data_IF_404969970401
#
_entry.id   IF_404969970401
#
_cell.length_a   1.000
_cell.length_b   1.000
_cell.length_c   1.000
_cell.angle_alpha   90.00
_cell.angle_beta   90.00
_cell.angle_gamma   90.00
#
_symmetry.space_group_name_H-M   'P 1'
#
loop_
_entity.id
_entity.type
_entity.pdbx_description
1 polymer ?
#
# COMPACT_ATOMS: atom_id res chain seq x y z
N UNK A 1 14.58 25.81 6.73
CA UNK A 1 15.43 24.32 7.46
C UNK A 1 14.60 23.30 7.92
N UNK A 2 13.40 23.91 8.95
CA UNK A 2 12.74 22.67 9.78
C UNK A 2 12.03 21.83 8.67
N UNK A 3 11.44 22.67 7.15
CA UNK A 3 10.75 21.73 6.27
C UNK A 3 11.10 20.69 5.70
N UNK A 4 12.71 20.34 5.35
CA UNK A 4 13.72 19.73 4.89
C UNK A 4 13.73 18.52 5.74
N UNK A 5 13.24 18.94 7.38
CA UNK A 5 13.27 17.38 8.26
C UNK A 5 12.19 17.15 8.14
N UNK A 6 10.65 17.45 7.83
CA UNK A 6 9.99 16.80 7.84
C UNK A 6 9.40 16.33 6.97
N UNK A 7 10.00 16.49 5.65
CA UNK A 7 10.39 15.77 4.48
C UNK A 7 11.01 14.73 4.42
N UNK A 8 12.05 14.75 5.02
CA UNK A 8 13.31 13.78 5.42
C UNK A 8 12.43 12.99 6.32
N UNK A 9 11.48 12.95 6.74
CA UNK A 9 11.04 12.19 8.53
C UNK A 9 10.03 11.51 7.61
N UNK A 10 8.99 11.96 6.45
CA UNK A 10 8.08 11.10 6.37
C UNK A 10 8.45 10.47 4.91
N UNK A 11 9.68 10.46 4.45
CA UNK A 11 10.40 9.52 3.48
C UNK A 11 11.12 8.39 4.22
N UNK A 12 11.63 8.50 5.50
CA UNK A 12 12.36 7.13 6.24
C UNK A 12 10.58 6.82 6.72
N UNK A 13 9.39 7.30 7.18
CA UNK A 13 8.80 6.59 7.55
C UNK A 13 8.01 5.63 6.24
N UNK A 14 7.57 6.20 5.14
CA UNK A 14 7.19 5.45 4.16
C UNK A 14 8.39 4.47 3.59
N UNK A 15 9.90 4.59 4.37
CA UNK A 15 10.68 3.41 3.50
C UNK A 15 10.68 2.73 4.43
N UNK A 16 10.10 2.83 6.03
CA UNK A 16 9.72 2.04 7.26
C UNK A 16 8.67 0.78 6.90
N UNK A 17 7.91 1.36 6.47
CA UNK A 17 6.26 0.56 6.10
C UNK A 17 6.78 -0.20 4.65
N UNK A 18 7.48 0.43 4.04
CA UNK A 18 7.49 -0.38 2.97
C UNK A 18 8.60 -1.81 3.11
N UNK A 19 9.56 -1.52 4.03
CA UNK A 19 10.64 -2.49 4.67
C UNK A 19 9.85 -3.66 5.61
N UNK A 20 8.46 -3.52 6.45
CA UNK A 20 7.84 -3.69 7.26
C UNK A 20 6.62 -4.68 6.10
N UNK A 21 6.34 -3.99 5.32
CA UNK A 21 5.68 -4.78 3.92
C UNK A 21 5.99 -5.72 3.42
N UNK A 22 7.57 -5.85 2.92
CA UNK A 22 8.75 -7.17 2.46
C UNK A 22 9.11 -7.54 3.57
N UNK A 23 9.10 -7.55 4.92
CA UNK A 23 9.60 -8.24 5.57
C UNK A 23 8.33 -9.26 6.00
N UNK A 24 7.28 -8.66 5.92
CA UNK A 24 5.57 -9.61 5.84
C UNK A 24 5.64 -10.71 5.19
N UNK A 25 5.65 -10.36 3.95
CA UNK A 25 5.40 -10.79 2.52
C UNK A 25 6.39 -12.22 2.80
N UNK A 26 7.35 -11.94 2.96
CA UNK A 26 8.98 -12.89 2.99
C UNK A 26 8.62 -13.88 4.09
N UNK A 27 7.91 -13.43 5.20
CA UNK A 27 7.86 -14.34 6.69
C UNK A 27 6.59 -15.01 5.99
N UNK A 28 5.71 -14.63 4.86
CA UNK A 28 5.10 -15.72 4.56
C UNK A 28 4.91 -16.18 3.28
N UNK A 29 5.71 -16.64 2.74
CA UNK A 29 6.33 -16.70 0.92
C UNK A 29 6.48 -17.97 0.86
N UNK A 30 6.52 -18.89 2.08
CA UNK A 30 5.46 -20.51 2.06
C UNK A 30 4.12 -20.67 2.62
N UNK A 31 3.86 -19.90 2.92
CA UNK A 31 2.44 -19.73 3.38
C UNK A 31 1.54 -20.23 2.07
N UNK A 32 0.48 -21.30 2.12
CA UNK A 32 -0.13 -21.41 1.43
C UNK A 32 -1.49 -20.39 1.33
N UNK A 33 -1.80 -20.14 0.08
CA UNK A 33 -2.81 -19.16 -0.44
C UNK A 33 -2.80 -17.39 0.47
N UNK A 34 -1.16 -17.57 0.73
CA UNK A 34 -1.03 -16.08 0.85
C UNK A 34 -1.10 -14.87 -0.58
N UNK A 35 -1.39 -13.69 -0.11
CA UNK A 35 -1.34 -12.68 -1.13
C UNK A 35 -0.42 -11.82 -1.25
N UNK A 36 0.45 -11.36 -1.32
CA UNK A 36 1.41 -10.41 -1.14
C UNK A 36 0.52 -9.26 -1.24
N UNK A 37 1.25 -8.15 -0.15
CA UNK A 37 0.82 -6.74 -0.38
C UNK A 37 1.77 -5.97 -0.53
N UNK A 38 1.73 -4.74 -1.42
CA UNK A 38 2.37 -3.68 -1.97
C UNK A 38 1.97 -2.55 -1.46
N UNK A 39 2.70 -1.40 -0.72
CA UNK A 39 2.44 -0.38 0.11
C UNK A 39 2.07 0.69 -1.12
N UNK A 40 1.69 1.44 -1.18
CA UNK A 40 0.78 2.52 -2.37
C UNK A 40 1.19 3.96 -1.49
N UNK A 41 2.11 4.71 -2.20
CA UNK A 41 2.58 5.60 -1.26
C UNK A 41 1.78 6.85 -2.30
N UNK A 42 1.00 7.99 -1.52
CA UNK A 42 0.82 9.25 -1.81
C UNK A 42 1.41 10.50 -1.73
N UNK A 43 1.44 11.55 -2.45
CA UNK A 43 2.26 12.88 -2.05
C UNK A 43 1.71 13.41 -1.02
N UNK A 44 2.38 13.93 -0.10
CA UNK A 44 1.05 15.79 0.46
C UNK A 44 1.11 16.86 -0.45
N UNK A 45 -0.01 17.57 -0.33
CA UNK A 45 -0.65 18.86 -0.55
C UNK A 45 0.95 19.34 -1.36
N UNK A 46 0.97 19.60 -2.48
CA UNK A 46 1.69 20.80 -2.92
C UNK A 46 1.45 21.97 -2.23
N UNK A 47 2.73 22.83 -2.09
CA UNK A 47 3.08 24.52 -2.27
C UNK A 47 3.18 24.69 -2.94
N UNK A 48 2.40 25.80 -3.76
CA UNK A 48 2.96 26.99 -4.75
C UNK A 48 3.88 27.64 -4.18
N UNK A 49 5.12 27.20 -5.21
CA UNK A 49 6.29 28.17 -5.05
C UNK A 49 6.31 29.92 -5.77
N UNK A 50 6.33 30.70 -5.03
CA UNK A 50 6.29 32.31 -5.55
C UNK A 50 7.84 32.89 -5.48
N UNK A 51 8.34 33.39 -6.86
CA UNK A 51 9.24 34.44 -6.51
C UNK A 51 8.91 35.38 -5.84
N UNK A 52 9.63 35.46 -4.97
CA UNK A 52 10.12 36.78 -4.29
C UNK A 52 11.03 37.69 -4.68
N UNK A 53 10.42 38.70 -5.65
CA UNK A 53 11.67 39.58 -5.79
C UNK A 53 11.45 40.75 -4.64
N UNK A 54 12.79 41.57 -4.33
CA UNK A 54 12.33 42.67 -3.37
C UNK A 54 11.40 43.61 -3.84
N UNK A 55 11.57 44.08 -5.36
CA UNK A 55 10.97 45.25 -5.52
C UNK A 55 9.79 44.61 -6.39
N UNK A 56 8.70 43.49 -6.16
CA UNK A 56 8.02 42.84 -6.53
C UNK A 56 6.63 43.75 -6.74
N UNK A 57 6.31 44.84 -6.38
CA UNK A 57 5.04 45.10 -6.73
C UNK A 57 4.69 46.53 -7.66
N UNK A 58 4.65 46.54 -8.47
CA UNK A 58 4.49 47.66 -9.55
C UNK A 58 3.21 48.43 -9.09
N UNK A 59 3.26 49.76 -8.67
CA UNK A 59 2.22 50.17 -8.37
C UNK A 59 1.82 50.66 -9.67
N UNK A 60 0.52 50.12 -10.62
CA UNK A 60 0.10 51.24 -11.63
C UNK A 60 -1.02 51.81 -11.14
N UNK A 61 -1.12 53.31 -12.18
CA UNK A 61 -2.55 53.65 -12.34
C UNK A 61 -3.90 53.36 -11.29
N UNK A 62 -4.17 51.75 -11.71
CA UNK A 62 -5.17 51.29 -11.78
C UNK A 62 -5.06 50.34 -10.56
N UNK A 63 -4.20 50.19 -9.93
CA UNK A 63 -3.96 49.46 -8.75
C UNK A 63 -2.53 48.67 -8.64
N UNK A 64 -2.33 48.13 -7.13
CA UNK A 64 -0.74 47.45 -7.60
C UNK A 64 -1.26 46.23 -8.01
N UNK A 65 -0.45 45.42 -8.93
CA UNK A 65 0.04 43.85 -9.22
C UNK A 65 1.20 43.60 -8.20
N UNK A 66 0.80 42.44 -7.83
CA UNK A 66 2.03 41.33 -7.25
C UNK A 66 2.46 40.71 -8.40
N UNK A 67 3.54 41.25 -8.57
CA UNK A 67 4.16 40.51 -9.50
C UNK A 67 5.07 39.32 -8.54
N UNK A 68 5.11 38.62 -7.65
CA UNK A 68 5.22 37.53 -7.61
C UNK A 68 5.12 35.91 -8.38
N UNK A 69 5.61 35.98 -9.60
CA UNK A 69 4.75 35.21 -10.09
C UNK A 69 4.55 33.50 -9.49
N UNK A 70 4.08 32.89 -9.83
CA UNK A 70 4.25 31.16 -9.60
C UNK A 70 5.23 30.31 -10.46
N UNK A 71 6.42 30.25 -9.76
CA UNK A 71 7.59 29.48 -10.34
C UNK A 71 7.46 28.04 -10.49
N UNK A 72 6.39 27.26 -9.54
CA UNK A 72 6.00 25.75 -9.57
C UNK A 72 5.60 25.44 -8.01
N UNK A 73 5.58 24.41 -7.53
CA UNK A 73 5.22 23.47 -6.49
C UNK A 73 6.35 22.70 -5.98
N UNK A 74 6.47 22.59 -4.78
CA UNK A 74 7.17 21.64 -3.89
C UNK A 74 5.94 20.86 -2.86
N UNK A 75 6.47 19.50 -3.12
CA UNK A 75 5.84 18.81 -2.33
C UNK A 75 6.09 18.98 -1.40
N UNK A 76 5.67 18.57 -0.15
CA UNK A 76 5.40 18.53 1.43
C UNK A 76 6.05 17.25 1.69
N UNK A 77 6.18 15.61 1.25
CA UNK A 77 6.60 14.89 1.44
C UNK A 77 5.89 14.10 1.07
N UNK A 78 5.74 12.48 1.75
CA UNK A 78 5.33 10.89 1.37
C UNK A 78 4.33 10.36 2.40
N UNK A 79 3.01 10.42 2.39
CA UNK A 79 2.48 9.05 2.85
C UNK A 79 2.24 7.94 2.33
N UNK A 80 1.72 6.87 3.37
CA UNK A 80 1.67 5.57 2.95
C UNK A 80 -0.04 5.64 2.62
N UNK A 81 -0.52 5.56 1.88
CA UNK A 81 -1.86 5.93 1.45
C UNK A 81 -2.75 4.45 1.82
N UNK A 82 -2.33 3.49 1.31
CA UNK A 82 -2.93 2.28 1.06
C UNK A 82 -2.16 0.93 1.35
N UNK A 83 -2.28 -0.75 1.37
CA UNK A 83 -1.84 -1.21 1.35
C UNK A 83 -2.60 -1.96 0.40
N UNK A 84 -1.97 -2.28 -1.15
CA UNK A 84 -2.82 -3.05 -2.20
C UNK A 84 -2.45 -4.79 -1.99
N UNK A 85 -3.75 -5.91 -1.86
CA UNK A 85 -3.04 -6.79 -2.15
C UNK A 85 -3.41 -7.38 -3.43
N UNK A 86 -2.27 -8.14 -3.97
CA UNK A 86 -2.31 -8.41 -5.04
C UNK A 86 -2.56 -9.92 -5.57
N UNK A 87 -4.18 -10.03 -6.03
CA UNK A 87 -4.60 -11.39 -6.54
C UNK A 87 -4.03 -12.38 -7.63
N UNK A 88 -3.12 -11.77 -8.04
CA UNK A 88 -2.35 -12.72 -9.30
C UNK A 88 -2.37 -14.16 -8.88
N UNK A 89 -2.46 -15.02 -9.62
CA UNK A 89 -2.16 -16.40 -9.38
C UNK A 89 -0.76 -16.50 -9.35
N UNK A 90 -0.57 -17.52 -7.98
CA UNK A 90 0.93 -17.92 -7.97
C UNK A 90 0.84 -19.64 -8.40
N UNK A 91 2.18 -19.79 -8.70
CA UNK A 91 2.40 -21.46 -9.32
C UNK A 91 1.86 -22.19 -8.05
N UNK A 92 1.62 -23.43 -8.60
CA UNK A 92 0.89 -24.30 -8.02
C UNK A 92 2.21 -25.29 -7.64
N UNK A 93 1.82 -26.11 -6.79
CA UNK A 93 3.13 -26.79 -5.75
C UNK A 93 2.18 -28.09 -6.23
N UNK A 94 2.34 -29.17 -6.74
CA UNK A 94 2.60 -30.68 -6.33
C UNK A 94 2.47 -30.97 -4.99
N UNK A 95 1.44 -31.59 -4.02
CA UNK A 95 1.52 -31.97 -2.71
C UNK A 95 1.48 -33.98 -2.94
N UNK A 96 1.91 -34.39 -1.75
CA UNK A 96 1.27 -35.83 -1.95
C UNK A 96 0.16 -36.25 -1.04
N UNK A 97 -0.66 -35.21 -0.16
CA UNK A 97 -1.43 -35.20 0.47
C UNK A 97 -2.88 -35.08 -0.27
N UNK A 98 -3.68 -36.02 -0.43
CA UNK A 98 -4.96 -36.57 -0.90
C UNK A 98 -6.26 -35.05 -0.50
N UNK A 99 -5.84 -34.26 0.59
CA UNK A 99 -6.57 -33.14 0.93
C UNK A 99 -6.64 -32.13 0.32
N UNK A 100 -5.26 -31.65 0.13
CA UNK A 100 -4.91 -30.72 -0.57
C UNK A 100 -5.29 -29.95 -1.83
N UNK A 101 -6.12 -29.21 -1.96
CA UNK A 101 -6.57 -28.30 -3.28
C UNK A 101 -6.29 -27.18 -3.14
N UNK A 102 -5.93 -26.96 -4.86
CA UNK A 102 -6.10 -25.67 -5.19
C UNK A 102 -7.04 -25.44 -6.02
N UNK A 103 -7.19 -23.73 -5.95
CA UNK A 103 -7.93 -22.74 -6.78
C UNK A 103 -6.95 -22.31 -8.17
N UNK A 104 -7.38 -22.98 -9.34
CA UNK A 104 -6.99 -22.47 -10.43
C UNK A 104 -8.35 -21.20 -10.74
N UNK A 105 -7.51 -20.34 -10.81
CA UNK A 105 -8.24 -18.75 -11.11
C UNK A 105 -9.10 -18.17 -9.78
N UNK A 106 -10.18 -17.37 -10.46
CA UNK A 106 -10.63 -16.23 -9.26
C UNK A 106 -11.65 -16.97 -8.56
N UNK A 107 -11.88 -16.83 -7.24
CA UNK A 107 -12.33 -17.33 -6.21
C UNK A 107 -11.72 -17.55 -4.81
N UNK A 108 -12.90 -18.20 -3.86
CA UNK A 108 -12.20 -18.41 -2.72
C UNK A 108 -12.89 -19.74 -2.29
N UNK A 109 -12.44 -20.50 -1.51
CA UNK A 109 -13.20 -21.76 -0.65
C UNK A 109 -14.28 -20.82 0.07
N UNK A 110 -15.19 -21.49 0.27
CA UNK A 110 -16.43 -21.18 1.69
C UNK A 110 -16.22 -22.15 2.73
N UNK A 111 -15.90 -21.60 3.56
CA UNK A 111 -16.00 -22.52 4.93
C UNK A 111 -17.13 -22.13 6.03
N UNK A 112 -17.49 -23.11 6.51
CA UNK A 112 -18.67 -23.24 7.38
C UNK A 112 -17.86 -23.22 8.88
N UNK A 113 -17.90 -22.05 9.87
CA UNK A 113 -17.31 -22.16 11.21
C UNK A 113 -18.64 -21.60 11.74
N UNK A 114 -18.17 -21.98 13.24
CA UNK A 114 -19.26 -21.58 14.39
C UNK A 114 -19.86 -20.45 14.22
N UNK A 115 -19.20 -19.56 14.05
CA UNK A 115 -19.09 -17.89 13.81
C UNK A 115 -19.47 -17.36 12.47
N UNK A 116 -20.35 -18.30 11.65
CA UNK A 116 -20.85 -17.76 9.97
C UNK A 116 -19.83 -18.39 9.20
N UNK A 117 -20.33 -18.72 7.90
CA UNK A 117 -19.01 -18.17 6.85
C UNK A 117 -18.47 -17.54 6.44
N UNK A 118 -17.50 -18.11 6.29
CA UNK A 118 -15.65 -17.50 5.98
C UNK A 118 -15.12 -18.01 4.81
N UNK A 119 -14.66 -17.04 4.00
CA UNK A 119 -13.69 -17.31 3.01
C UNK A 119 -12.53 -17.29 3.02
N UNK A 120 -12.02 -18.63 2.57
CA UNK A 120 -10.17 -18.92 2.45
C UNK A 120 -9.64 -19.34 0.91
N UNK A 121 -8.40 -18.60 1.12
CA UNK A 121 -7.69 -19.12 -0.84
C UNK A 121 -6.92 -20.56 0.35
N UNK A 122 -6.73 -21.00 1.08
CA UNK A 122 -5.90 -22.03 1.44
C UNK A 122 -6.71 -23.04 1.40
N UNK A 123 -5.95 -24.37 0.80
CA UNK A 123 -6.40 -25.53 0.22
C UNK A 123 -5.78 -26.59 1.52
N UNK A 124 -5.36 -26.25 1.98
CA UNK A 124 -4.40 -27.29 3.37
C UNK A 124 -5.51 -27.86 4.25
N UNK A 125 -6.09 -28.57 3.67
CA UNK A 125 -7.19 -29.21 4.60
C UNK A 125 -6.89 -30.30 5.73
N UNK A 126 -7.48 -30.64 7.02
CA UNK A 126 -7.16 -32.08 7.20
C UNK A 126 -8.43 -32.30 7.55
N UNK A 127 -8.66 -33.99 8.00
CA UNK A 127 -9.85 -34.68 8.40
C UNK A 127 -9.81 -35.04 9.59
N UNK A 128 -10.55 -33.79 10.43
CA UNK A 128 -11.16 -33.69 11.72
C UNK A 128 -11.74 -35.31 12.11
N UNK A 129 -12.09 -35.61 13.60
CA UNK A 129 -12.09 -36.84 14.35
C UNK A 129 -13.33 -37.35 13.57
N UNK A 130 -13.82 -36.10 13.37
CA UNK A 130 -15.81 -36.96 12.96
C UNK A 130 -15.67 -37.11 11.87
N UNK A 131 -14.45 -36.89 10.61
CA UNK A 131 -14.88 -36.81 9.15
C UNK A 131 -15.08 -34.98 8.65
N UNK A 132 -14.67 -34.10 9.55
CA UNK A 132 -14.97 -32.77 8.72
C UNK A 132 -13.79 -32.66 8.55
N UNK A 133 -13.78 -31.99 7.20
CA UNK A 133 -12.62 -31.02 6.45
C UNK A 133 -12.38 -29.92 7.63
N UNK A 134 -11.33 -29.73 7.87
CA UNK A 134 -10.83 -28.69 8.81
C UNK A 134 -9.63 -27.77 7.87
#
# INVERSE_FOLDING_TARGET
MIRGWYIGASGMNAQQNRLDTISNNLANVDTTGFKKEIPVNKEFSELLLRRTVADGVYKTPFGSADAAPIIGSIGLGVETNELYTDFSQGSFKSTDTKTDMALGGEGFFTVQTPAGERYTRNGNFHLGKEGILL
#
